data_IF_443724994287
#
_entry.id   IF_443724994287
#
_cell.length_a   1.000
_cell.length_b   1.000
_cell.length_c   1.000
_cell.angle_alpha   90.00
_cell.angle_beta   90.00
_cell.angle_gamma   90.00
#
_symmetry.space_group_name_H-M   'P 1'
#
loop_
_entity.id
_entity.type
_entity.pdbx_description
1 polymer ?
#
# COMPACT_ATOMS: atom_id res chain seq x y z
N UNK A 1 -69.86 -54.95 -18.96
CA UNK A 1 -68.68 -55.56 -18.51
C UNK A 1 -68.53 -54.12 -17.42
N UNK A 2 -68.16 -54.88 -16.22
CA UNK A 2 -67.56 -55.22 -15.41
C UNK A 2 -66.50 -54.14 -15.13
N UNK A 3 -66.51 -53.41 -13.67
CA UNK A 3 -66.94 -54.43 -12.25
C UNK A 3 -66.34 -53.14 -11.15
N UNK A 4 -67.27 -52.48 -9.97
CA UNK A 4 -67.58 -53.13 -8.92
C UNK A 4 -65.79 -53.08 -8.07
N UNK A 5 -65.37 -52.24 -7.34
CA UNK A 5 -65.64 -52.41 -5.91
C UNK A 5 -64.97 -51.18 -5.25
N UNK A 6 -65.86 -50.79 -4.14
CA UNK A 6 -65.06 -49.79 -3.05
C UNK A 6 -64.84 -51.05 -1.79
N UNK A 7 -64.02 -51.06 -1.22
CA UNK A 7 -63.49 -51.67 -0.41
C UNK A 7 -61.83 -51.32 0.42
N UNK A 8 -61.94 -50.89 1.77
CA UNK A 8 -61.45 -51.22 3.11
C UNK A 8 -59.90 -51.42 2.97
N UNK A 9 -59.82 -50.62 3.54
CA UNK A 9 -58.15 -50.42 4.79
C UNK A 9 -58.13 -48.23 4.99
N UNK A 10 -59.43 -48.23 6.13
CA UNK A 10 -58.74 -48.15 7.25
C UNK A 10 -57.60 -47.96 8.04
N UNK A 11 -57.35 -47.19 8.91
CA UNK A 11 -55.77 -46.82 9.52
C UNK A 11 -54.44 -46.74 8.78
N UNK A 12 -54.24 -45.39 8.62
CA UNK A 12 -53.52 -44.93 9.36
C UNK A 12 -53.35 -43.46 9.79
N UNK A 13 -52.40 -44.22 11.35
CA UNK A 13 -52.39 -42.96 12.25
C UNK A 13 -51.31 -41.93 11.63
N UNK A 14 -51.59 -40.72 11.74
CA UNK A 14 -51.02 -39.37 11.08
C UNK A 14 -49.33 -39.75 11.87
N UNK A 15 -48.24 -39.61 10.41
CA UNK A 15 -46.84 -40.39 11.25
C UNK A 15 -46.21 -39.00 11.99
N UNK A 16 -45.66 -39.36 13.11
CA UNK A 16 -45.01 -38.48 13.36
C UNK A 16 -44.59 -36.96 13.09
N UNK A 17 -44.38 -37.33 11.61
CA UNK A 17 -43.50 -36.01 10.76
C UNK A 17 -45.00 -35.04 9.97
N UNK A 18 -46.13 -35.73 10.19
CA UNK A 18 -47.30 -34.64 10.25
C UNK A 18 -47.69 -33.82 11.25
N UNK A 19 -47.65 -35.04 12.28
CA UNK A 19 -47.81 -34.10 13.43
C UNK A 19 -47.24 -32.74 14.35
N UNK A 20 -45.47 -32.96 13.26
CA UNK A 20 -44.61 -32.24 13.12
C UNK A 20 -44.85 -30.99 13.01
N UNK A 21 -45.25 -31.19 11.00
CA UNK A 21 -45.07 -29.84 10.46
C UNK A 21 -46.79 -29.49 10.88
N UNK A 22 -47.38 -30.03 11.03
CA UNK A 22 -48.59 -29.01 11.90
C UNK A 22 -48.44 -28.23 13.15
N UNK A 23 -47.74 -28.60 14.11
CA UNK A 23 -46.82 -28.01 14.96
C UNK A 23 -46.05 -26.97 14.88
N UNK A 24 -45.55 -27.20 13.48
CA UNK A 24 -44.46 -25.95 13.26
C UNK A 24 -45.47 -24.80 12.97
N UNK A 25 -46.28 -25.10 11.74
CA UNK A 25 -47.10 -23.78 11.10
C UNK A 25 -47.76 -22.97 12.48
N UNK A 26 -48.50 -23.85 13.55
CA UNK A 26 -49.19 -23.12 14.64
C UNK A 26 -48.27 -22.24 15.34
N UNK A 27 -47.02 -22.64 15.02
CA UNK A 27 -45.82 -21.93 16.28
C UNK A 27 -45.19 -20.91 15.08
N UNK A 28 -45.06 -20.91 14.23
CA UNK A 28 -45.07 -19.94 12.91
C UNK A 28 -46.05 -19.04 12.96
N UNK A 29 -47.50 -18.79 13.24
CA UNK A 29 -48.18 -18.37 13.02
C UNK A 29 -48.30 -17.20 14.22
N UNK A 30 -48.13 -17.86 15.65
CA UNK A 30 -47.44 -17.26 16.95
C UNK A 30 -46.09 -16.30 16.51
N UNK A 31 -45.62 -16.87 16.24
CA UNK A 31 -43.79 -16.02 16.08
C UNK A 31 -44.19 -14.83 15.37
N UNK A 32 -44.70 -14.98 14.44
CA UNK A 32 -45.68 -13.76 13.05
C UNK A 32 -45.93 -12.51 13.94
N UNK A 33 -46.94 -12.82 15.13
CA UNK A 33 -47.53 -11.49 15.90
C UNK A 33 -46.75 -10.98 16.91
N UNK A 34 -45.69 -11.88 17.38
CA UNK A 34 -45.00 -11.43 18.40
C UNK A 34 -43.49 -10.47 17.33
N UNK A 35 -43.45 -11.55 16.42
CA UNK A 35 -42.38 -10.15 15.56
C UNK A 35 -43.01 -8.82 14.29
N UNK A 36 -44.38 -8.87 14.65
CA UNK A 36 -44.88 -7.78 14.11
C UNK A 36 -44.92 -7.01 15.10
N UNK A 37 -45.29 -7.07 16.88
CA UNK A 37 -45.18 -6.01 17.29
C UNK A 37 -43.68 -5.42 17.95
N UNK A 38 -42.73 -6.24 17.74
CA UNK A 38 -41.07 -6.24 17.95
C UNK A 38 -40.77 -5.14 16.86
N UNK A 39 -41.58 -5.75 15.71
CA UNK A 39 -40.66 -5.08 14.29
C UNK A 39 -41.35 -3.23 14.59
N UNK A 40 -42.45 -3.13 15.06
CA UNK A 40 -43.09 -1.98 15.14
C UNK A 40 -42.14 -1.27 16.36
N UNK A 41 -42.13 -1.87 17.60
CA UNK A 41 -41.19 -0.66 18.56
C UNK A 41 -39.40 -0.78 17.95
N UNK A 42 -39.41 -1.37 17.37
CA UNK A 42 -37.88 -1.69 17.08
C UNK A 42 -37.77 -0.20 15.74
N UNK A 43 -38.66 0.26 14.80
CA UNK A 43 -39.09 0.83 13.89
C UNK A 43 -39.43 2.18 14.27
N UNK A 44 -39.90 2.38 15.39
CA UNK A 44 -40.49 3.27 16.83
C UNK A 44 -38.78 4.52 17.15
N UNK A 45 -37.80 3.32 17.65
CA UNK A 45 -36.56 3.72 17.94
C UNK A 45 -35.59 3.79 16.96
N UNK A 46 -35.90 3.23 15.48
CA UNK A 46 -34.81 3.54 14.60
C UNK A 46 -35.12 4.66 13.89
N UNK A 47 -36.87 4.99 13.88
CA UNK A 47 -36.92 6.18 13.36
C UNK A 47 -36.65 7.74 14.17
N UNK A 48 -36.77 7.26 15.73
CA UNK A 48 -36.21 7.99 16.73
C UNK A 48 -34.76 8.50 16.84
N UNK A 49 -33.78 7.45 16.27
CA UNK A 49 -32.46 7.61 16.30
C UNK A 49 -32.48 7.97 14.29
N UNK A 50 -32.40 7.88 13.73
CA UNK A 50 -32.48 8.81 12.27
C UNK A 50 -33.32 9.83 12.20
N UNK A 51 -34.04 10.16 13.41
CA UNK A 51 -34.76 11.62 13.19
C UNK A 51 -33.95 12.44 14.52
N UNK A 52 -33.39 12.07 15.62
CA UNK A 52 -32.00 12.45 16.13
C UNK A 52 -30.74 13.04 15.11
N UNK A 53 -30.32 12.34 13.82
CA UNK A 53 -29.50 12.57 12.86
C UNK A 53 -30.19 13.71 12.19
N UNK A 54 -31.21 14.08 12.08
CA UNK A 54 -31.91 15.50 10.85
C UNK A 54 -31.94 16.57 11.74
N UNK A 55 -31.53 16.52 13.21
CA UNK A 55 -32.03 18.07 14.22
C UNK A 55 -30.66 18.25 15.02
N UNK A 56 -29.25 17.15 14.61
CA UNK A 56 -27.88 17.65 14.87
C UNK A 56 -27.57 18.85 14.59
N UNK A 57 -27.59 19.79 15.51
CA UNK A 57 -26.67 20.70 15.11
C UNK A 57 -25.25 20.40 14.98
N UNK A 58 -24.99 21.55 13.38
CA UNK A 58 -23.55 21.03 12.87
C UNK A 58 -22.39 21.77 13.50
N UNK A 59 -22.70 22.38 14.50
CA UNK A 59 -21.50 22.67 15.56
C UNK A 59 -21.01 21.46 16.63
N UNK A 60 -22.37 20.48 16.87
CA UNK A 60 -21.97 19.39 18.07
C UNK A 60 -21.21 18.44 17.34
N UNK A 61 -21.22 17.62 15.97
CA UNK A 61 -20.80 16.42 15.59
C UNK A 61 -19.31 15.82 15.92
N UNK A 62 -18.47 17.10 16.07
CA UNK A 62 -17.10 16.43 16.53
C UNK A 62 -16.60 15.61 17.74
N UNK A 63 -16.37 14.34 17.82
CA UNK A 63 -16.24 13.31 18.44
C UNK A 63 -14.98 14.07 20.06
N UNK A 64 -15.15 13.77 20.94
CA UNK A 64 -14.39 14.44 21.76
C UNK A 64 -13.32 13.18 21.78
N UNK A 65 -12.25 13.53 21.61
CA UNK A 65 -11.28 12.52 21.32
C UNK A 65 -9.75 13.31 22.11
N UNK A 66 -9.11 12.44 22.43
CA UNK A 66 -7.81 13.13 23.34
C UNK A 66 -6.60 14.05 22.72
N UNK A 67 -5.71 15.11 23.08
CA UNK A 67 -5.00 15.83 22.56
C UNK A 67 -3.58 15.07 22.84
N UNK A 68 -3.08 14.83 21.95
CA UNK A 68 -2.10 13.63 21.92
C UNK A 68 -0.69 14.27 21.18
N UNK A 69 0.51 15.26 21.34
CA UNK A 69 1.34 16.20 20.80
C UNK A 69 2.51 15.00 20.64
N UNK A 70 2.59 13.90 21.40
CA UNK A 70 4.01 13.15 21.58
C UNK A 70 3.35 12.42 20.80
N UNK A 71 4.11 12.23 19.33
CA UNK A 71 3.83 11.17 18.51
C UNK A 71 4.07 9.62 19.09
N UNK A 72 4.83 9.14 20.04
CA UNK A 72 4.88 7.89 20.66
C UNK A 72 3.97 7.33 21.38
N UNK A 73 2.90 8.35 22.22
CA UNK A 73 1.93 8.13 22.37
C UNK A 73 0.62 7.74 21.80
N UNK A 74 0.66 8.15 20.65
CA UNK A 74 -0.47 7.98 19.68
C UNK A 74 -0.89 6.42 19.44
N UNK A 75 -1.71 5.85 19.61
CA UNK A 75 -1.98 4.00 19.18
C UNK A 75 -2.61 4.65 17.99
N UNK A 76 -2.56 3.41 17.23
CA UNK A 76 -2.98 3.02 15.94
C UNK A 76 -4.53 2.57 15.92
N UNK A 77 -4.88 3.07 14.85
CA UNK A 77 -6.52 2.95 14.79
C UNK A 77 -7.52 3.88 15.86
N UNK A 78 -6.55 4.51 16.69
CA UNK A 78 -7.18 5.73 17.48
C UNK A 78 -7.47 7.24 17.22
N UNK A 79 -8.38 7.60 17.36
CA UNK A 79 -8.16 8.71 17.09
C UNK A 79 -8.09 9.87 17.82
N UNK A 80 -7.36 10.98 17.32
CA UNK A 80 -6.17 12.07 18.30
C UNK A 80 -6.65 13.53 17.55
N UNK A 81 -6.15 14.44 18.35
CA UNK A 81 -5.83 15.80 18.01
C UNK A 81 -4.55 16.01 18.74
N UNK A 82 -3.83 17.08 18.25
CA UNK A 82 -2.51 18.33 18.29
C UNK A 82 -3.61 19.12 18.91
N UNK A 83 -2.56 20.00 19.68
CA UNK A 83 -2.73 21.18 20.23
C UNK A 83 -2.49 21.97 19.15
N UNK A 84 -3.32 22.96 18.94
CA UNK A 84 -3.52 23.97 17.39
C UNK A 84 -4.56 23.28 16.29
N UNK A 85 -4.58 22.08 16.30
CA UNK A 85 -5.98 21.53 15.52
C UNK A 85 -7.13 21.78 15.54
N UNK A 86 -8.05 22.21 14.81
CA UNK A 86 -8.91 22.76 14.71
C UNK A 86 -10.10 22.13 15.04
N UNK A 87 -11.43 22.42 15.68
CA UNK A 87 -12.15 21.51 16.99
C UNK A 87 -12.94 20.74 16.17
N UNK A 88 -13.22 21.02 14.88
CA UNK A 88 -13.50 19.87 13.94
C UNK A 88 -12.86 19.14 13.31
N UNK A 89 -11.46 18.95 13.36
CA UNK A 89 -10.71 18.10 12.97
C UNK A 89 -10.09 16.96 14.08
N UNK A 90 -10.27 15.88 13.56
CA UNK A 90 -9.58 14.05 14.01
C UNK A 90 -8.21 13.85 12.67
N UNK A 91 -7.41 13.14 14.05
CA UNK A 91 -6.57 12.58 13.31
C UNK A 91 -6.52 10.71 13.62
N UNK A 92 -5.85 10.27 13.00
CA UNK A 92 -6.01 8.34 12.58
C UNK A 92 -4.87 8.18 12.19
N UNK A 93 -4.21 7.50 13.29
CA UNK A 93 -2.33 6.51 12.90
C UNK A 93 -3.21 5.23 12.38
N UNK A 94 -3.32 4.74 11.25
CA UNK A 94 -3.71 3.55 10.46
C UNK A 94 -2.45 2.97 9.99
N UNK A 95 -2.57 1.69 10.53
CA UNK A 95 -0.96 0.37 10.09
C UNK A 95 -0.58 0.93 8.71
N UNK A 96 0.82 0.77 7.83
CA UNK A 96 0.63 0.39 6.45
C UNK A 96 -0.44 -0.33 5.85
N UNK A 97 -1.11 -0.60 5.09
CA UNK A 97 -1.64 -1.64 4.36
C UNK A 97 -0.44 -2.89 3.67
N UNK A 98 -1.03 -3.77 3.79
CA UNK A 98 -0.45 -5.47 3.49
C UNK A 98 -0.52 -5.27 2.08
N UNK A 99 0.40 -5.67 1.32
CA UNK A 99 0.72 -5.82 0.03
C UNK A 99 1.26 -4.65 -0.61
N UNK A 100 0.53 -3.93 -0.11
CA UNK A 100 1.38 -2.08 -0.43
C UNK A 100 2.54 -1.79 0.17
N UNK A 101 3.49 -1.41 0.00
CA UNK A 101 4.51 -1.28 0.52
C UNK A 101 5.39 0.01 0.38
N UNK A 102 5.19 0.77 -0.72
CA UNK A 102 5.00 2.04 -1.02
C UNK A 102 3.93 3.36 -0.80
N UNK A 103 4.05 4.65 -0.03
CA UNK A 103 3.32 5.02 0.13
C UNK A 103 3.71 5.95 -1.35
N UNK A 104 2.54 6.18 -1.98
CA UNK A 104 2.54 6.89 -3.31
C UNK A 104 2.09 8.38 -3.54
N UNK A 105 1.38 8.33 -2.40
CA UNK A 105 0.89 9.91 -2.29
C UNK A 105 0.03 10.18 -0.75
N UNK A 106 0.17 11.23 -0.46
CA UNK A 106 -0.04 11.68 0.56
C UNK A 106 -1.11 12.54 1.04
N UNK A 107 -2.07 13.04 2.47
CA UNK A 107 -2.50 14.27 2.79
C UNK A 107 -3.76 14.02 1.12
N UNK A 108 -4.65 13.38 0.32
CA UNK A 108 -5.37 13.19 -0.69
C UNK A 108 -6.69 13.48 -0.61
N UNK A 109 -7.45 14.59 -0.50
CA UNK A 109 -8.73 14.50 -0.59
C UNK A 109 -9.36 13.58 -0.89
N UNK A 110 -10.74 13.21 -0.49
CA UNK A 110 -11.80 12.83 -1.42
C UNK A 110 -12.56 13.56 -2.28
N UNK A 111 -12.65 13.49 -3.45
CA UNK A 111 -13.52 14.40 -4.43
C UNK A 111 -15.09 14.21 -4.61
N UNK A 112 -15.37 14.58 -4.57
CA UNK A 112 -17.28 14.78 -4.50
C UNK A 112 -17.76 14.26 -3.14
N UNK A 113 -16.67 14.01 -1.85
CA UNK A 113 -17.78 14.09 -1.00
C UNK A 113 -18.45 14.78 -0.47
N UNK A 114 -18.70 15.75 -0.83
CA UNK A 114 -19.72 16.77 -0.01
C UNK A 114 -21.17 16.48 -0.83
N UNK A 115 -21.29 15.90 -2.12
CA UNK A 115 -22.22 15.42 -2.81
C UNK A 115 -22.72 14.24 -1.97
N UNK A 116 -21.88 13.57 -0.79
CA UNK A 116 -22.74 12.62 0.08
C UNK A 116 -22.32 12.49 1.47
N UNK A 117 -22.60 14.08 1.79
CA UNK A 117 -22.26 14.34 2.97
C UNK A 117 -22.63 13.93 4.03
N UNK A 118 -24.34 12.82 3.74
CA UNK A 118 -24.70 12.42 4.87
C UNK A 118 -24.20 10.90 4.94
N UNK A 119 -23.48 10.19 3.97
CA UNK A 119 -23.25 9.07 3.55
C UNK A 119 -21.66 8.88 4.35
N UNK A 120 -20.40 10.35 4.77
CA UNK A 120 -19.59 10.35 4.56
C UNK A 120 -19.48 10.79 6.69
N UNK A 121 -20.79 11.25 6.97
CA UNK A 121 -20.90 11.77 7.98
C UNK A 121 -21.47 9.99 9.08
N UNK A 122 -21.89 9.80 8.29
CA UNK A 122 -22.45 7.65 8.79
C UNK A 122 -20.89 7.21 9.16
N UNK A 123 -20.13 6.54 7.73
CA UNK A 123 -19.05 6.68 7.95
C UNK A 123 -17.80 6.86 9.04
N UNK A 124 -17.85 7.63 9.26
CA UNK A 124 -17.15 9.13 9.57
C UNK A 124 -17.07 8.65 11.58
N UNK A 125 -18.70 8.30 11.83
CA UNK A 125 -19.31 8.10 13.39
C UNK A 125 -19.20 6.89 13.30
N UNK A 126 -18.91 5.97 12.64
CA UNK A 126 -18.75 4.62 12.79
C UNK A 126 -17.89 3.73 13.32
N UNK A 127 -17.20 2.47 13.61
CA UNK A 127 -16.41 2.01 14.26
C UNK A 127 -15.58 0.91 13.20
N UNK A 128 -14.57 0.60 13.41
CA UNK A 128 -13.63 0.42 12.62
C UNK A 128 -13.89 0.56 11.29
N UNK A 129 -12.97 1.63 10.70
CA UNK A 129 -13.51 2.58 9.98
C UNK A 129 -11.95 2.30 8.69
N UNK A 130 -12.63 2.19 7.25
CA UNK A 130 -11.05 2.12 6.74
C UNK A 130 -11.53 2.45 5.12
N UNK A 131 -10.25 2.26 4.57
CA UNK A 131 -10.90 3.06 2.95
C UNK A 131 -10.30 1.86 1.66
N UNK A 132 -11.30 1.37 0.82
CA UNK A 132 -11.13 0.84 -0.12
C UNK A 132 -10.66 2.10 -1.67
N UNK A 133 -9.85 1.24 -2.45
CA UNK A 133 -10.24 1.95 -3.80
C UNK A 133 -10.22 1.07 -4.77
N UNK A 134 -10.86 1.50 -5.84
CA UNK A 134 -11.24 0.44 -7.03
C UNK A 134 -11.02 1.18 -8.48
N UNK A 135 -10.54 1.02 -8.86
CA UNK A 135 -10.24 1.75 -10.20
C UNK A 135 -11.52 1.19 -11.11
N UNK A 136 -11.79 2.55 -11.93
CA UNK A 136 -12.91 2.44 -12.73
C UNK A 136 -12.99 2.66 -14.38
N UNK A 137 -11.92 2.08 -15.04
CA UNK A 137 -11.66 1.92 -16.49
C UNK A 137 -12.64 2.69 -17.50
N UNK A 138 -13.87 2.34 -17.22
CA UNK A 138 -14.86 2.92 -18.26
C UNK A 138 -15.67 3.72 -17.77
N UNK A 139 -15.35 4.70 -16.60
CA UNK A 139 -15.62 6.26 -16.18
C UNK A 139 -15.47 7.51 -17.44
N UNK A 140 -16.40 7.56 -17.76
CA UNK A 140 -16.62 8.63 -18.76
C UNK A 140 -16.24 10.01 -18.90
N UNK A 141 -15.32 10.30 -17.89
CA UNK A 141 -14.70 11.87 -17.59
C UNK A 141 -13.47 10.99 -17.19
N UNK A 142 -12.68 10.36 -16.88
CA UNK A 142 -11.18 9.60 -16.61
C UNK A 142 -11.47 8.51 -16.64
N UNK A 143 -10.81 7.83 -17.50
CA UNK A 143 -10.05 6.49 -17.78
C UNK A 143 -9.31 5.68 -16.76
N UNK A 144 -8.72 6.68 -15.78
CA UNK A 144 -7.84 6.49 -14.43
C UNK A 144 -8.26 6.27 -13.77
N UNK A 145 -9.89 6.64 -13.45
CA UNK A 145 -10.45 6.85 -12.00
C UNK A 145 -10.47 5.96 -11.23
N UNK A 146 -10.23 6.64 -10.08
CA UNK A 146 -10.33 5.49 -8.75
C UNK A 146 -11.31 6.17 -7.82
N UNK A 147 -12.27 4.83 -7.56
CA UNK A 147 -13.11 5.22 -6.70
C UNK A 147 -12.92 5.01 -4.93
N UNK A 148 -13.79 5.71 -4.15
CA UNK A 148 -12.98 5.38 -3.05
C UNK A 148 -13.95 5.31 -2.29
N UNK A 149 -14.19 4.09 -1.02
CA UNK A 149 -15.33 3.15 -0.61
C UNK A 149 -14.74 3.36 1.10
N UNK A 150 -15.59 3.43 1.96
CA UNK A 150 -15.67 3.82 3.16
C UNK A 150 -16.24 2.21 3.85
N UNK A 151 -15.20 1.54 4.04
CA UNK A 151 -15.94 0.11 4.78
C UNK A 151 -15.60 0.65 6.46
N UNK A 152 -16.99 0.27 7.00
CA UNK A 152 -17.30 0.31 8.75
C UNK A 152 -18.25 -0.78 9.46
N UNK A 153 -18.15 -1.09 10.71
CA UNK A 153 -18.79 -1.67 11.15
C UNK A 153 -19.86 -1.09 12.18
N UNK A 154 -21.34 -1.35 12.06
CA UNK A 154 -22.53 -0.98 13.18
C UNK A 154 -22.78 -2.63 13.56
N UNK A 155 -23.19 -2.38 14.91
CA UNK A 155 -23.37 -3.67 15.73
C UNK A 155 -22.98 -4.98 14.97
N UNK A 156 -21.54 -5.16 14.76
CA UNK A 156 -20.86 -5.90 14.65
C UNK A 156 -20.79 -6.41 12.48
N UNK A 157 -22.00 -5.70 12.32
CA UNK A 157 -22.16 -6.02 10.63
C UNK A 157 -20.89 -4.97 10.11
N UNK A 158 -20.20 -5.98 9.53
CA UNK A 158 -19.61 -4.54 8.17
C UNK A 158 -20.62 -4.12 7.20
N UNK A 159 -20.05 -3.07 6.63
CA UNK A 159 -20.99 -2.13 5.80
C UNK A 159 -19.56 -1.55 4.99
N UNK A 160 -20.03 -1.09 3.20
CA UNK A 160 -19.08 -0.51 2.72
C UNK A 160 -20.41 0.48 2.28
N UNK A 161 -19.55 1.79 2.04
CA UNK A 161 -20.39 2.87 1.43
C UNK A 161 -19.29 3.41 -0.15
N UNK A 162 -20.13 4.13 -1.21
CA UNK A 162 -19.42 4.71 -1.72
C UNK A 162 -18.90 6.60 -1.04
N UNK A 163 -17.66 6.56 -0.93
CA UNK A 163 -17.19 8.04 -0.89
C UNK A 163 -16.92 9.07 -2.09
N UNK A 164 -16.77 8.57 -2.95
CA UNK A 164 -16.07 9.59 -3.63
C UNK A 164 -15.11 9.29 -4.61
N UNK A 165 -14.19 10.17 -5.21
CA UNK A 165 -13.29 9.86 -6.33
C UNK A 165 -11.90 10.35 -5.42
N UNK A 166 -10.85 9.53 -6.24
CA UNK A 166 -9.10 10.19 -6.04
C UNK A 166 -9.70 11.17 -6.73
N UNK A 167 -9.27 12.67 -6.94
CA UNK A 167 -8.95 13.91 -7.54
C UNK A 167 -8.22 13.36 -8.68
N UNK A 168 -8.98 13.88 -9.79
CA UNK A 168 -8.08 13.33 -11.26
C UNK A 168 -6.74 13.75 -11.08
N UNK A 169 -6.21 14.82 -10.76
CA UNK A 169 -4.62 15.33 -10.97
C UNK A 169 -3.88 14.54 -10.30
N UNK A 170 -3.63 13.45 -9.40
CA UNK A 170 -3.67 11.98 -9.08
C UNK A 170 -3.53 10.74 -9.96
N UNK A 171 -4.69 10.75 -10.64
CA UNK A 171 -5.24 9.21 -11.35
C UNK A 171 -4.21 8.75 -12.34
N UNK A 172 -3.49 9.40 -13.36
CA UNK A 172 -2.56 9.30 -14.07
C UNK A 172 -1.47 8.67 -13.40
N UNK A 173 -0.66 9.38 -12.08
CA UNK A 173 0.35 8.13 -11.67
C UNK A 173 0.16 7.12 -10.91
N UNK A 174 -1.06 7.28 -10.84
CA UNK A 174 -2.01 5.98 -9.83
C UNK A 174 -2.11 4.81 -10.72
N UNK A 175 -2.71 4.89 -12.54
CA UNK A 175 -2.60 3.90 -13.12
C UNK A 175 -1.32 2.85 -13.47
N UNK A 176 0.04 3.41 -12.95
CA UNK A 176 1.12 2.22 -13.38
C UNK A 176 1.35 1.60 -12.23
N UNK A 177 -0.37 1.21 -10.92
CA UNK A 177 -0.10 0.33 -9.76
C UNK A 177 -0.87 -0.47 -10.12
N UNK A 178 -0.64 -1.62 -9.34
CA UNK A 178 -1.61 -2.71 -9.92
C UNK A 178 -2.29 -2.70 -8.20
N UNK A 179 -1.74 -2.56 -7.59
CA UNK A 179 -2.86 -2.74 -6.23
C UNK A 179 -2.39 -1.38 -5.63
N UNK A 180 -3.79 -1.09 -5.31
CA UNK A 180 -3.82 0.47 -4.69
C UNK A 180 -4.45 -0.07 -3.24
N UNK A 181 -4.17 0.65 -2.04
CA UNK A 181 -4.86 0.77 -0.50
C UNK A 181 -4.71 1.91 -0.39
N UNK A 182 -5.68 2.58 0.80
CA UNK A 182 -6.15 3.66 1.32
C UNK A 182 -5.62 3.56 3.14
N UNK A 183 -5.39 4.65 3.22
CA UNK A 183 -5.17 5.23 4.89
C UNK A 183 -6.12 6.14 5.13
N UNK A 184 -6.37 6.55 6.06
CA UNK A 184 -7.06 7.94 6.46
C UNK A 184 -6.29 8.01 7.75
N UNK A 185 -5.86 9.61 7.41
CA UNK A 185 -4.73 10.30 8.06
C UNK A 185 -5.59 11.53 8.83
N UNK A 186 -6.88 11.98 8.35
CA UNK A 186 -7.46 12.99 8.97
C UNK A 186 -8.95 13.18 8.81
N UNK A 187 -9.86 13.25 9.34
CA UNK A 187 -11.09 13.57 9.05
C UNK A 187 -11.48 15.06 9.94
N UNK A 188 -11.97 16.04 8.91
CA UNK A 188 -12.46 17.60 9.21
C UNK A 188 -14.38 17.31 9.27
N UNK A 189 -14.84 17.01 10.61
CA UNK A 189 -16.16 17.53 10.62
C UNK A 189 -16.89 18.43 10.27
N UNK A 190 -18.17 18.49 9.73
CA UNK A 190 -18.87 19.30 9.89
C UNK A 190 -18.99 20.81 10.06
N UNK A 191 -18.79 21.76 9.88
CA UNK A 191 -19.57 23.14 10.56
C UNK A 191 -20.21 23.81 9.79
N UNK A 192 -21.24 25.09 10.33
CA UNK A 192 -21.53 25.87 9.64
C UNK A 192 -21.16 26.54 8.39
N UNK A 193 -19.84 26.56 8.16
CA UNK A 193 -19.46 27.17 6.69
C UNK A 193 -18.65 25.73 6.01
N UNK A 194 -18.53 25.04 6.45
CA UNK A 194 -17.66 23.63 5.61
C UNK A 194 -18.79 22.38 6.18
N UNK A 195 -18.45 21.55 4.67
CA UNK A 195 -18.96 19.86 5.24
C UNK A 195 -17.90 19.09 5.20
N UNK A 196 -18.30 18.05 5.95
CA UNK A 196 -17.34 16.87 5.86
C UNK A 196 -16.49 16.57 4.66
N UNK A 197 -14.88 16.60 5.11
CA UNK A 197 -13.78 16.31 4.40
C UNK A 197 -13.16 15.21 5.03
N UNK A 198 -11.90 14.14 4.03
CA UNK A 198 -11.02 13.74 4.51
C UNK A 198 -9.46 13.89 4.26
N UNK A 199 -8.90 13.38 5.04
CA UNK A 199 -7.23 13.65 4.04
C UNK A 199 -7.24 12.01 4.19
N UNK A 200 -6.32 11.35 2.52
CA UNK A 200 -5.90 9.99 2.90
C UNK A 200 -4.76 10.06 2.28
N UNK A 201 -3.70 8.84 2.62
CA UNK A 201 -2.11 8.74 1.92
C UNK A 201 -2.77 7.41 1.35
N UNK A 202 -2.25 6.96 -0.05
CA UNK A 202 -2.76 5.91 -1.03
C UNK A 202 -1.15 5.40 -0.83
N UNK A 203 -1.43 4.18 -1.38
CA UNK A 203 -0.23 2.82 -0.90
C UNK A 203 -0.33 2.07 -2.35
N UNK A 204 1.07 2.01 -2.75
CA UNK A 204 0.55 1.10 -3.72
C UNK A 204 1.92 0.33 -3.34
N UNK A 205 2.03 -0.82 -4.27
CA UNK A 205 3.40 -2.05 -4.37
C UNK A 205 4.14 -1.41 -4.23
N UNK A 206 5.42 -1.73 -4.07
CA UNK A 206 6.70 -1.47 -4.46
C UNK A 206 6.90 -2.13 -6.37
N UNK A 207 7.42 -1.09 -6.70
CA UNK A 207 7.43 -1.90 -8.31
C UNK A 207 9.24 -2.90 -7.82
N UNK A 208 8.17 -4.33 -8.58
CA UNK A 208 9.54 -5.36 -8.32
C UNK A 208 11.13 -4.18 -9.59
N UNK A 209 11.72 -3.67 -8.80
CA UNK A 209 12.96 -3.33 -9.73
C UNK A 209 13.06 -5.01 -11.08
N UNK A 210 12.48 -4.81 -12.35
CA UNK A 210 12.32 -5.62 -13.27
C UNK A 210 13.74 -6.09 -13.38
N UNK A 211 14.27 -7.27 -12.70
CA UNK A 211 14.90 -8.28 -13.00
C UNK A 211 15.36 -8.84 -14.31
N UNK A 212 16.51 -7.80 -14.76
CA UNK A 212 16.82 -7.86 -16.38
C UNK A 212 17.76 -9.08 -15.70
N UNK A 213 17.28 -10.13 -16.87
CA UNK A 213 18.08 -11.23 -16.64
C UNK A 213 19.21 -11.12 -17.76
N UNK A 214 20.55 -11.64 -16.93
CA UNK A 214 21.77 -11.00 -17.62
C UNK A 214 21.93 -11.86 -19.20
N UNK A 215 22.21 -10.69 -19.99
CA UNK A 215 22.46 -11.14 -20.97
C UNK A 215 23.94 -11.76 -21.32
N UNK A 216 23.73 -12.56 -22.85
CA UNK A 216 25.57 -12.97 -23.21
C UNK A 216 26.37 -11.91 -23.70
N UNK A 217 27.39 -12.32 -23.46
CA UNK A 217 28.57 -11.23 -24.16
C UNK A 217 28.42 -11.08 -25.33
N UNK A 218 28.05 -9.73 -26.20
CA UNK A 218 27.92 -9.22 -27.20
C UNK A 218 29.39 -8.62 -27.79
N UNK A 219 29.53 -9.54 -28.78
CA UNK A 219 30.72 -9.08 -29.38
C UNK A 219 31.15 -7.76 -30.33
N UNK A 220 29.62 -7.27 -30.59
CA UNK A 220 29.46 -6.29 -31.67
C UNK A 220 29.82 -4.98 -30.55
N UNK A 221 29.66 -5.29 -29.69
CA UNK A 221 29.76 -4.07 -28.62
C UNK A 221 31.40 -3.59 -28.01
N UNK A 222 32.24 -2.55 -29.27
CA UNK A 222 33.49 -2.07 -28.71
C UNK A 222 33.42 -1.29 -27.80
N UNK A 223 34.60 -1.51 -26.88
CA UNK A 223 34.59 -0.60 -25.67
C UNK A 223 35.25 0.97 -26.43
N UNK A 224 34.52 1.56 -25.79
CA UNK A 224 34.57 3.28 -26.65
C UNK A 224 36.08 3.59 -25.94
N UNK A 225 37.05 4.63 -26.82
CA UNK A 225 38.03 4.86 -26.36
C UNK A 225 38.14 5.95 -25.16
N UNK A 226 37.09 6.90 -24.94
CA UNK A 226 36.76 7.96 -24.24
C UNK A 226 36.62 6.97 -22.47
N UNK A 227 37.20 7.34 -21.13
CA UNK A 227 37.71 7.04 -20.20
C UNK A 227 35.93 7.53 -19.67
N UNK A 228 35.16 9.00 -19.69
CA UNK A 228 33.56 8.97 -19.57
C UNK A 228 32.81 8.31 -20.32
N UNK A 229 32.94 7.91 -21.64
CA UNK A 229 32.13 7.12 -22.38
C UNK A 229 32.07 5.91 -21.88
N UNK A 230 32.63 5.38 -21.52
CA UNK A 230 33.03 3.12 -20.67
C UNK A 230 32.14 3.89 -19.82
N UNK A 231 31.91 4.72 -18.86
CA UNK A 231 31.58 4.99 -17.45
C UNK A 231 29.89 5.04 -17.71
N UNK A 232 29.32 6.20 -18.75
CA UNK A 232 28.40 5.97 -19.11
C UNK A 232 27.41 5.09 -19.95
N UNK A 233 28.33 4.43 -20.80
CA UNK A 233 27.90 3.32 -21.51
C UNK A 233 28.19 2.10 -20.75
N UNK A 234 28.92 1.99 -19.68
CA UNK A 234 28.82 0.54 -19.19
C UNK A 234 27.80 0.38 -17.95
N UNK A 235 27.30 1.81 -17.29
CA UNK A 235 25.94 2.08 -16.75
C UNK A 235 24.85 1.76 -17.60
N UNK A 236 24.60 2.00 -18.83
CA UNK A 236 23.63 1.36 -19.90
C UNK A 236 23.63 0.26 -19.69
N UNK A 237 24.65 -0.99 -20.34
CA UNK A 237 24.80 -2.00 -20.21
C UNK A 237 24.52 -3.07 -19.07
N UNK A 238 24.38 -2.15 -18.11
CA UNK A 238 24.27 -2.91 -17.04
C UNK A 238 22.79 -2.77 -16.53
N UNK A 239 22.10 -1.64 -17.48
CA UNK A 239 20.70 -1.84 -17.30
C UNK A 239 19.95 -2.69 -18.60
N UNK A 240 20.68 -2.93 -19.29
CA UNK A 240 20.30 -3.40 -20.00
C UNK A 240 20.58 -5.45 -20.36
N UNK A 241 21.27 -5.74 -19.46
CA UNK A 241 21.56 -6.66 -19.23
C UNK A 241 23.15 -7.29 -19.59
N UNK A 242 23.49 -6.63 -20.14
CA UNK A 242 24.83 -7.10 -20.98
C UNK A 242 25.92 -6.65 -19.60
N UNK A 243 25.79 -7.54 -18.58
CA UNK A 243 26.97 -7.57 -17.74
C UNK A 243 28.58 -7.63 -18.04
N UNK A 244 28.57 -8.66 -18.64
CA UNK A 244 29.96 -8.64 -19.27
C UNK A 244 30.37 -7.99 -20.16
N UNK A 245 29.93 -7.46 -20.75
CA UNK A 245 30.09 -6.09 -21.86
C UNK A 245 30.66 -4.90 -20.84
N UNK A 246 29.82 -4.32 -19.59
CA UNK A 246 30.07 -3.65 -19.08
C UNK A 246 30.91 -3.99 -18.19
N UNK A 247 31.62 -4.71 -17.20
CA UNK A 247 32.79 -5.20 -17.00
C UNK A 247 34.05 -4.74 -17.68
N UNK A 248 33.87 -5.19 -19.34
CA UNK A 248 35.06 -4.66 -20.18
C UNK A 248 35.09 -3.49 -20.26
N UNK A 249 34.17 -2.69 -20.33
CA UNK A 249 34.40 -1.14 -20.64
C UNK A 249 35.07 -0.50 -18.80
N UNK A 250 34.11 -0.86 -17.67
CA UNK A 250 35.07 -0.64 -16.48
C UNK A 250 36.60 -1.04 -16.27
N UNK A 251 37.02 -2.36 -16.56
CA UNK A 251 38.45 -2.99 -16.47
C UNK A 251 39.24 -2.07 -17.29
N UNK A 252 38.87 -1.49 -18.45
CA UNK A 252 39.57 -0.60 -19.11
C UNK A 252 40.01 0.19 -18.43
N UNK A 253 39.15 0.93 -18.00
CA UNK A 253 39.60 2.16 -16.85
C UNK A 253 40.10 1.81 -15.88
N UNK A 254 39.54 0.64 -15.15
CA UNK A 254 41.11 0.32 -14.17
C UNK A 254 42.16 -0.16 -14.54
N UNK A 255 42.33 -0.60 -15.63
CA UNK A 255 43.93 -0.69 -16.43
C UNK A 255 44.41 0.78 -16.66
N UNK A 256 43.45 1.64 -17.06
CA UNK A 256 44.57 2.74 -17.46
C UNK A 256 44.47 3.65 -16.05
N UNK A 257 44.41 3.19 -14.59
CA UNK A 257 43.99 4.08 -13.67
C UNK A 257 43.49 5.52 -13.47
N UNK A 258 42.24 5.38 -14.16
CA UNK A 258 41.26 6.34 -14.03
C UNK A 258 40.64 6.91 -12.41
N UNK A 259 41.04 8.29 -12.55
CA UNK A 259 41.14 8.83 -11.28
C UNK A 259 40.18 8.94 -10.48
N UNK A 260 38.50 8.79 -11.13
CA UNK A 260 37.60 8.37 -10.84
C UNK A 260 37.26 7.28 -10.06
N UNK A 261 36.29 7.25 -9.01
CA UNK A 261 36.12 6.37 -8.27
C UNK A 261 34.58 4.95 -9.00
N UNK A 262 33.96 5.77 -9.84
CA UNK A 262 32.64 5.07 -10.15
C UNK A 262 33.14 3.52 -10.96
N UNK A 263 34.23 3.22 -11.68
CA UNK A 263 34.55 1.95 -12.89
C UNK A 263 35.12 0.92 -11.23
N UNK A 264 35.81 1.52 -10.05
CA UNK A 264 36.59 0.72 -8.91
C UNK A 264 35.12 0.30 -8.19
N UNK A 265 33.93 0.90 -7.93
CA UNK A 265 32.89 0.89 -7.48
C UNK A 265 31.69 -0.17 -7.69
N UNK A 266 31.71 0.28 -9.06
CA UNK A 266 30.60 -0.85 -9.81
C UNK A 266 31.46 -2.26 -10.12
N UNK A 267 32.67 -2.08 -10.05
CA UNK A 267 33.34 -3.82 -10.42
C UNK A 267 33.03 -4.56 -9.27
N UNK A 268 33.62 -3.88 -8.05
CA UNK A 268 33.34 -4.44 -6.52
C UNK A 268 32.28 -5.22 -6.61
N UNK A 269 30.87 -3.91 -6.68
CA UNK A 269 29.65 -4.54 -6.87
C UNK A 269 29.26 -5.60 -7.76
N UNK A 270 29.89 -5.96 -8.85
CA UNK A 270 29.47 -7.02 -9.95
C UNK A 270 30.47 -7.89 -9.33
N UNK A 271 31.28 -8.20 -9.00
CA UNK A 271 31.81 -9.49 -8.54
C UNK A 271 31.48 -10.21 -7.60
N UNK A 272 31.33 -8.79 -6.22
CA UNK A 272 30.42 -9.27 -5.16
C UNK A 272 29.08 -10.13 -5.38
N UNK A 273 28.52 -9.54 -6.67
CA UNK A 273 26.85 -10.53 -7.14
C UNK A 273 27.30 -11.46 -7.51
N UNK A 274 28.01 -11.62 -8.09
CA UNK A 274 29.13 -12.96 -9.33
C UNK A 274 29.67 -13.87 -8.10
N UNK A 275 29.58 -13.67 -6.58
CA UNK A 275 30.91 -14.38 -6.06
C UNK A 275 32.07 -14.43 -6.10
N UNK A 276 32.50 -13.58 -7.26
CA UNK A 276 33.80 -13.66 -7.71
C UNK A 276 34.78 -12.41 -6.92
N UNK A 277 34.89 -13.27 -5.50
CA UNK A 277 35.58 -12.59 -4.51
C UNK A 277 37.00 -11.96 -4.45
N UNK A 278 37.85 -12.79 -5.16
CA UNK A 278 39.62 -12.60 -5.82
C UNK A 278 39.34 -11.25 -6.64
N UNK A 279 38.63 -11.01 -7.87
CA UNK A 279 38.22 -10.04 -8.72
C UNK A 279 38.24 -8.63 -8.06
N UNK A 280 37.29 -8.94 -6.82
CA UNK A 280 36.47 -7.56 -5.89
C UNK A 280 37.99 -7.08 -5.14
N UNK A 281 38.72 -8.15 -4.60
CA UNK A 281 39.67 -8.03 -3.62
C UNK A 281 40.70 -7.23 -4.81
N UNK A 282 41.20 -7.40 -5.84
CA UNK A 282 42.38 -7.10 -6.59
C UNK A 282 41.70 -5.46 -7.20
N UNK A 283 40.50 -5.66 -7.78
CA UNK A 283 39.97 -4.23 -8.09
C UNK A 283 39.99 -3.36 -7.08
N UNK A 284 39.65 -3.41 -5.63
CA UNK A 284 40.06 -2.88 -4.43
C UNK A 284 41.29 -2.61 -3.88
N UNK A 285 42.04 -3.22 -4.21
CA UNK A 285 43.41 -3.01 -4.01
C UNK A 285 44.42 -2.17 -5.14
N UNK A 286 43.42 -2.01 -6.17
CA UNK A 286 44.53 -1.00 -7.19
C UNK A 286 43.59 -0.02 -7.02
N UNK A 287 42.09 0.51 -6.05
CA UNK A 287 41.26 1.46 -5.97
C UNK A 287 42.41 2.09 -4.74
N UNK A 288 42.61 1.53 -4.08
CA UNK A 288 43.76 1.76 -2.68
C UNK A 288 44.55 2.29 -2.86
N UNK A 289 45.26 1.47 -3.93
CA UNK A 289 46.67 2.20 -4.69
C UNK A 289 46.63 3.92 -4.99
N UNK A 290 45.90 3.68 -6.02
CA UNK A 290 45.52 4.97 -6.39
C UNK A 290 45.01 6.29 -5.62
N UNK A 291 44.60 5.74 -4.94
CA UNK A 291 43.87 7.08 -3.78
C UNK A 291 44.74 7.31 -3.23
N UNK A 292 45.32 6.84 -2.64
CA UNK A 292 46.56 7.12 -1.50
C UNK A 292 47.82 7.75 -2.11
N UNK A 293 48.01 7.10 -3.44
CA UNK A 293 48.41 8.77 -4.30
C UNK A 293 48.07 9.70 -4.54
N UNK A 294 46.73 9.78 -5.03
CA UNK A 294 45.83 11.39 -5.02
C UNK A 294 45.58 11.63 -3.67
N UNK A 295 45.86 11.05 -2.78
CA UNK A 295 45.65 11.91 -1.28
C UNK A 295 46.86 12.66 -1.08
N UNK A 296 48.07 12.07 -1.56
CA UNK A 296 49.24 12.79 -1.28
C UNK A 296 49.19 14.18 -2.47
N UNK A 297 49.28 13.65 -3.58
CA UNK A 297 49.29 14.95 -4.65
C UNK A 297 48.11 15.90 -5.83
N UNK A 298 46.70 15.77 -4.66
CA UNK A 298 45.74 16.27 -5.24
C UNK A 298 45.20 17.39 -4.00
N UNK A 299 44.35 18.40 -4.75
CA UNK A 299 43.59 19.29 -3.99
C UNK A 299 41.94 18.50 -3.86
N UNK A 300 42.21 17.34 -4.28
CA UNK A 300 40.57 17.34 -3.89
C UNK A 300 40.00 16.67 -2.55
N UNK A 301 39.14 17.10 -2.25
CA UNK A 301 38.48 16.74 -0.76
C UNK A 301 37.33 15.62 -0.56
N UNK A 302 37.26 14.97 -1.92
CA UNK A 302 36.92 13.63 -1.28
C UNK A 302 37.88 12.36 -1.46
N UNK A 303 38.73 12.33 -2.04
CA UNK A 303 39.82 11.38 -1.94
C UNK A 303 40.31 10.56 -0.61
N UNK A 304 40.06 11.59 0.31
CA UNK A 304 40.26 10.55 1.86
C UNK A 304 38.72 9.58 2.19
N UNK A 305 38.14 10.34 2.04
CA UNK A 305 36.52 9.68 2.45
C UNK A 305 36.54 8.41 1.29
N UNK A 306 36.87 8.21 0.02
CA UNK A 306 36.40 7.40 -0.97
C UNK A 306 37.70 6.03 -0.57
N UNK A 307 38.63 6.53 -0.02
CA UNK A 307 39.69 5.83 0.17
C UNK A 307 39.51 5.01 1.36
N UNK A 308 38.54 5.37 2.42
CA UNK A 308 38.82 4.64 3.63
C UNK A 308 37.35 3.88 3.20
N UNK A 309 36.44 4.07 2.45
CA UNK A 309 35.50 3.17 2.45
C UNK A 309 36.07 1.85 1.06
N UNK A 310 36.96 2.45 0.51
CA UNK A 310 37.21 1.03 -0.46
C UNK A 310 38.21 -0.06 0.69
N UNK A 311 39.24 1.04 1.59
CA UNK A 311 39.99 -0.20 2.47
C UNK A 311 38.38 -0.84 3.41
N UNK A 312 38.06 -0.37 3.92
CA UNK A 312 36.67 -1.49 4.91
C UNK A 312 35.89 -1.73 3.97
N UNK A 313 35.58 -1.85 2.62
CA UNK A 313 35.28 -3.14 1.45
C UNK A 313 36.48 -4.20 1.49
N UNK A 314 37.67 -3.36 1.23
CA UNK A 314 38.20 -4.95 0.82
C UNK A 314 38.59 -5.39 2.15
N UNK A 315 38.48 -5.19 3.23
CA UNK A 315 38.45 -6.08 4.49
C UNK A 315 36.92 -7.13 4.19
N UNK A 316 36.02 -6.55 3.99
CA UNK A 316 34.78 -7.39 3.67
C UNK A 316 34.87 -8.15 2.88
N UNK A 317 35.73 -7.90 1.86
CA UNK A 317 35.96 -9.11 1.06
C UNK A 317 36.77 -9.83 0.82
N UNK A 318 38.03 -9.73 1.23
CA UNK A 318 39.31 -10.90 1.76
C UNK A 318 38.41 -11.54 2.89
N UNK A 319 37.71 -11.33 3.66
CA UNK A 319 37.10 -11.97 4.64
C UNK A 319 36.35 -13.48 3.78
N UNK A 320 35.40 -13.02 3.21
CA UNK A 320 34.97 -13.76 1.84
C UNK A 320 35.33 -14.78 1.25
N UNK A 321 36.31 -13.84 0.49
CA UNK A 321 37.16 -14.71 -0.40
C UNK A 321 38.39 -15.93 0.49
N UNK A 322 38.48 -15.46 1.60
CA UNK A 322 39.01 -16.59 2.68
C UNK A 322 37.82 -18.04 3.13
N UNK A 323 36.79 -17.35 2.88
CA UNK A 323 35.36 -18.45 3.27
C UNK A 323 35.19 -19.24 1.94
N UNK A 324 35.32 -18.33 0.87
CA UNK A 324 35.09 -19.24 -0.42
C UNK A 324 35.86 -20.86 -0.65
N UNK A 325 37.23 -19.99 -0.21
CA UNK A 325 38.58 -21.13 -0.47
C UNK A 325 38.59 -22.04 0.48
N UNK A 326 37.33 -22.21 1.46
CA UNK A 326 37.63 -23.21 2.53
C UNK A 326 36.72 -24.10 2.16
#
# INVERSE_FOLDING_TARGET
MFNLFKKMFQDNSLTSQEKAIKRMRSQKLNTKTANTKNIAIKNTDNKQRSNKIEKLDKGKLSPKVPTIDDPTKRKLNEAYRRSGDPENMIRVNQPKPKGTSKKVIEFVPIAGIQKREKDALKFATSENISLELEKEANNPYDKNAVKVYGNYTINENENTIFLGYVPGKYTEQLSSYNTLNATIKTIYFPTEKKGIGFRMDIWGERNNKKTIGEQSYDKSIDVPDDSADRNLDGKKLEKEGYIDNAIEFYEANVQENFEGNFPYERLAIIYRKRKQYQEEVRVLKQAISLFEKLELNSHRSDVSSKLMKFKERLDRAEELANKDSK
#
